data_IF_925177682809
#
_entry.id   IF_925177682809
#
_cell.length_a   1.000
_cell.length_b   1.000
_cell.length_c   1.000
_cell.angle_alpha   90.00
_cell.angle_beta   90.00
_cell.angle_gamma   90.00
#
_symmetry.space_group_name_H-M   'P 1'
#
loop_
_entity.id
_entity.type
_entity.pdbx_description
1 polymer ?
#
# COMPACT_ATOMS: atom_id res chain seq x y z
N UNK A 1 -8.82 -8.01 -10.77
CA UNK A 1 -7.32 -8.87 -9.65
C UNK A 1 -6.05 -7.42 -10.74
N UNK A 2 -6.26 -7.60 -12.03
CA UNK A 2 -5.40 -6.78 -13.37
C UNK A 2 -5.34 -5.11 -12.83
N UNK A 3 -6.37 -4.82 -12.69
CA UNK A 3 -6.61 -3.22 -12.13
C UNK A 3 -5.94 -2.71 -11.19
N UNK A 4 -6.00 -3.80 -10.04
CA UNK A 4 -5.78 -3.47 -8.50
C UNK A 4 -4.06 -3.40 -8.34
N UNK A 5 -3.23 -4.07 -9.14
CA UNK A 5 -2.27 -4.24 -9.03
C UNK A 5 -1.99 -3.30 -9.86
N UNK A 6 -2.03 -3.02 -10.90
CA UNK A 6 -1.59 -1.24 -11.14
C UNK A 6 -1.82 -0.25 -10.60
N UNK A 7 -2.97 -0.60 -9.88
CA UNK A 7 -3.11 0.75 -8.98
C UNK A 7 -2.17 0.66 -8.09
N UNK A 8 -1.64 -0.35 -7.25
CA UNK A 8 -0.71 -0.73 -6.18
C UNK A 8 0.88 -0.36 -6.57
N UNK A 9 1.08 -0.73 -7.55
CA UNK A 9 1.94 0.04 -8.41
C UNK A 9 2.47 1.43 -8.46
N UNK A 10 1.09 2.13 -9.04
CA UNK A 10 1.21 3.23 -8.92
C UNK A 10 1.53 4.04 -7.77
N UNK A 11 0.58 3.59 -6.90
CA UNK A 11 0.94 4.11 -5.85
C UNK A 11 1.74 3.87 -5.26
N UNK A 12 2.68 2.71 -5.09
CA UNK A 12 3.84 2.90 -4.74
C UNK A 12 4.99 3.75 -5.57
N UNK A 13 5.23 3.42 -6.51
CA UNK A 13 5.93 4.60 -7.22
C UNK A 13 6.26 5.98 -7.47
N UNK A 14 4.61 6.36 -6.93
CA UNK A 14 3.95 8.11 -6.68
C UNK A 14 4.60 8.20 -5.37
N UNK A 15 4.45 7.37 -4.54
CA UNK A 15 4.98 7.50 -3.03
C UNK A 15 3.86 7.95 -2.40
N UNK A 16 2.54 7.06 -3.00
CA UNK A 16 1.24 7.89 -2.24
C UNK A 16 0.78 5.82 -1.20
N UNK A 17 1.66 5.22 -1.39
CA UNK A 17 0.93 4.19 -0.97
C UNK A 17 1.98 4.53 0.92
N UNK A 18 3.05 5.30 0.77
CA UNK A 18 4.03 5.94 2.02
C UNK A 18 3.15 6.70 2.64
N UNK A 19 2.93 7.68 1.79
CA UNK A 19 1.50 8.96 2.25
C UNK A 19 0.44 8.38 2.73
N UNK A 20 -0.02 7.18 2.20
CA UNK A 20 -1.39 6.42 3.10
C UNK A 20 -0.87 5.86 4.51
N UNK A 21 0.03 5.01 4.97
CA UNK A 21 0.83 4.28 5.68
C UNK A 21 0.50 5.66 6.68
N UNK A 22 1.46 6.74 6.42
CA UNK A 22 1.60 7.75 7.25
C UNK A 22 0.33 8.89 7.94
N UNK A 23 -0.50 8.88 6.89
CA UNK A 23 -2.19 8.80 6.96
C UNK A 23 -2.91 8.01 8.32
N UNK A 24 -2.27 6.78 7.70
CA UNK A 24 -3.15 5.28 8.58
C UNK A 24 -2.42 5.93 10.10
N UNK A 25 -1.42 5.97 10.17
CA UNK A 25 -0.68 6.36 11.66
C UNK A 25 -1.05 7.41 12.03
N UNK A 26 -1.47 8.62 11.62
CA UNK A 26 -1.77 9.60 12.13
C UNK A 26 -3.29 9.42 12.76
N UNK A 27 -3.99 8.89 11.46
CA UNK A 27 -5.20 8.06 12.03
C UNK A 27 -5.48 8.09 13.57
N UNK A 28 -4.72 6.76 13.58
CA UNK A 28 -4.56 6.08 14.53
C UNK A 28 -4.20 6.70 16.29
N UNK A 29 -3.68 7.72 15.86
CA UNK A 29 -2.47 8.67 16.47
C UNK A 29 -3.77 10.09 17.14
N UNK A 30 -4.53 9.96 16.44
CA UNK A 30 -5.62 11.33 17.15
C UNK A 30 -7.10 11.28 17.00
N UNK A 31 -7.29 9.76 16.41
CA UNK A 31 -8.63 9.28 16.80
C UNK A 31 -8.74 8.31 17.98
N UNK A 32 -8.03 8.51 18.80
CA UNK A 32 -8.38 7.83 20.49
C UNK A 32 -9.78 7.57 21.07
N UNK A 33 -10.55 8.11 21.13
CA UNK A 33 -11.78 8.44 21.49
C UNK A 33 -13.05 7.85 20.56
N UNK A 34 -12.90 7.19 18.98
CA UNK A 34 -13.90 6.69 18.63
C UNK A 34 -13.92 5.30 18.48
N UNK A 35 -13.72 4.42 18.94
CA UNK A 35 -13.63 2.98 19.66
C UNK A 35 -14.50 3.02 21.11
N UNK A 36 -15.78 2.90 20.66
CA UNK A 36 -16.63 2.23 22.40
C UNK A 36 -16.12 1.27 22.46
N UNK A 37 -15.55 1.31 23.95
CA UNK A 37 -14.90 0.53 24.70
C UNK A 37 -16.37 -0.64 24.73
N UNK A 38 -15.91 -1.54 24.14
CA UNK A 38 -16.37 -3.12 24.27
C UNK A 38 -16.82 -3.82 25.71
N UNK A 39 -16.01 -3.09 26.52
CA UNK A 39 -16.06 -3.94 28.01
C UNK A 39 -17.20 -2.76 28.35
N UNK A 40 -18.37 -3.33 28.30
CA UNK A 40 -19.42 -2.61 29.42
C UNK A 40 -20.20 -4.23 30.21
N UNK A 41 -19.00 -4.89 30.68
CA UNK A 41 -19.31 -5.80 31.64
C UNK A 41 -19.13 -5.55 32.95
N UNK A 42 -19.61 -5.41 33.86
CA UNK A 42 -19.65 -4.75 35.40
C UNK A 42 -19.04 -5.99 36.12
N UNK A 43 -17.27 -6.21 35.91
CA UNK A 43 -16.96 -6.69 36.69
C UNK A 43 -15.78 -5.64 37.38
N UNK A 44 -15.41 -5.76 38.68
CA UNK A 44 -14.52 -4.67 39.66
C UNK A 44 -13.05 -4.35 38.38
N UNK A 45 -12.86 -3.36 37.76
CA UNK A 45 -11.55 -2.79 37.01
C UNK A 45 -10.53 -2.87 38.07
N UNK A 46 -9.84 -3.78 38.86
CA UNK A 46 -8.87 -4.09 39.80
C UNK A 46 -7.19 -3.64 38.87
N UNK A 47 -7.56 -3.63 37.98
CA UNK A 47 -6.14 -3.76 36.84
C UNK A 47 -6.30 -2.54 35.71
N UNK A 48 -6.36 -1.23 36.60
CA UNK A 48 -6.28 -0.67 35.39
C UNK A 48 -4.55 0.14 35.09
N UNK A 49 -4.16 -1.22 34.39
CA UNK A 49 -2.75 -0.34 34.01
C UNK A 49 -2.85 0.56 32.38
N UNK A 50 -3.07 1.76 33.01
CA UNK A 50 -3.16 3.01 31.94
C UNK A 50 -1.74 3.26 31.38
N UNK A 51 -1.26 2.26 30.85
CA UNK A 51 -0.03 2.61 29.91
C UNK A 51 -0.84 3.01 28.61
N UNK A 52 -0.74 4.24 28.53
CA UNK A 52 -1.22 5.24 27.33
C UNK A 52 -0.34 4.76 25.88
N UNK A 53 0.96 4.49 26.62
CA UNK A 53 1.86 4.69 25.07
C UNK A 53 1.83 2.86 24.55
N UNK A 54 1.88 1.72 25.46
CA UNK A 54 1.65 0.59 25.38
C UNK A 54 0.11 0.11 24.34
N UNK A 55 -1.43 0.82 24.92
CA UNK A 55 -2.49 0.77 24.04
C UNK A 55 -2.27 1.23 23.13
N UNK A 56 -1.43 2.85 22.84
CA UNK A 56 -1.34 2.84 21.24
C UNK A 56 -0.35 2.14 20.54
N UNK A 57 0.50 1.45 21.00
CA UNK A 57 1.31 0.62 20.39
C UNK A 57 0.73 -0.74 19.77
N UNK A 58 0.02 -0.94 20.87
CA UNK A 58 -1.20 -2.08 20.11
C UNK A 58 -1.86 -2.22 19.57
N UNK A 59 -2.70 -0.99 19.14
CA UNK A 59 -4.06 -0.50 18.52
C UNK A 59 -3.03 -0.39 16.92
N UNK A 60 -1.89 0.65 17.01
CA UNK A 60 -0.99 0.32 15.92
C UNK A 60 -0.41 -1.05 15.21
N UNK A 61 0.09 -1.82 16.09
CA UNK A 61 0.68 -3.28 15.58
C UNK A 61 -0.92 -3.75 15.18
N UNK A 62 -2.27 -3.65 15.90
CA UNK A 62 -2.79 -5.04 15.11
C UNK A 62 -4.02 -4.07 13.92
N UNK A 63 -3.58 -2.50 13.62
CA UNK A 63 -4.03 -2.31 12.84
C UNK A 63 -3.89 -3.08 11.70
N UNK A 64 -5.06 -3.44 10.69
CA UNK A 64 -4.99 -4.81 9.51
C UNK A 64 -4.63 -3.75 8.20
N UNK A 65 -5.13 -2.78 8.30
CA UNK A 65 -4.83 -2.12 7.02
C UNK A 65 -3.77 -1.29 7.25
N UNK A 66 -2.59 -0.84 8.32
CA UNK A 66 -1.59 -0.91 8.26
C UNK A 66 -0.45 -1.61 7.79
N UNK A 67 -1.24 -2.76 7.82
CA UNK A 67 0.16 -4.15 7.89
C UNK A 67 -0.49 -4.58 6.28
N UNK A 68 -1.31 -4.30 5.63
CA UNK A 68 -1.77 -4.53 4.16
C UNK A 68 -1.22 -3.78 3.82
N UNK A 69 -0.95 -2.47 3.78
CA UNK A 69 0.12 -1.36 3.11
C UNK A 69 1.59 -1.99 3.61
N UNK A 70 1.94 -2.27 4.49
CA UNK A 70 3.57 -2.43 4.51
C UNK A 70 3.95 -3.42 3.78
N UNK A 71 2.85 -4.67 4.00
CA UNK A 71 2.94 -6.19 2.91
C UNK A 71 3.20 -5.64 1.68
N UNK A 72 2.44 -4.65 1.32
CA UNK A 72 2.71 -4.53 -0.39
C UNK A 72 3.96 -4.30 -0.39
N UNK A 73 4.30 -2.87 0.14
CA UNK A 73 5.25 -1.82 0.09
C UNK A 73 6.49 -3.34 -0.19
N UNK A 74 6.37 -4.01 1.26
CA UNK A 74 7.97 -4.88 1.37
C UNK A 74 7.87 -5.85 0.32
N UNK A 75 6.83 -6.69 -0.31
CA UNK A 75 6.62 -7.12 -1.67
C UNK A 75 7.31 -6.46 -2.54
N UNK A 76 6.76 -5.31 -2.62
CA UNK A 76 7.18 -4.37 -4.32
C UNK A 76 8.28 -3.98 -4.19
N UNK A 77 9.36 -4.25 -2.90
CA UNK A 77 10.93 -3.82 -2.54
C UNK A 77 11.53 -4.74 -2.92
N UNK A 78 11.25 -6.05 -2.63
CA UNK A 78 11.72 -7.29 -2.44
C UNK A 78 11.85 -8.34 -3.87
N UNK A 79 10.55 -7.82 -4.54
CA UNK A 79 10.34 -7.71 -5.71
C UNK A 79 11.57 -6.94 -7.27
N UNK A 80 11.96 -5.72 -6.12
CA UNK A 80 12.06 -4.70 -7.27
C UNK A 80 13.87 -5.54 -7.22
N UNK A 81 14.35 -5.55 -5.79
CA UNK A 81 15.74 -5.56 -5.46
C UNK A 81 16.64 -6.89 -6.29
N UNK A 82 15.60 -7.96 -6.93
CA UNK A 82 15.71 -9.12 -7.82
C UNK A 82 15.91 -8.76 -9.31
N UNK A 83 14.80 -7.32 -9.95
CA UNK A 83 14.87 -6.99 -10.89
C UNK A 83 15.79 -6.46 -11.55
N UNK A 84 16.29 -6.75 -12.45
CA UNK A 84 17.24 -5.92 -13.85
C UNK A 84 16.50 -3.91 -14.00
N UNK A 85 17.48 -3.73 -13.89
CA UNK A 85 17.81 -1.84 -13.88
C UNK A 85 17.24 -1.16 -15.04
N UNK A 86 17.19 -2.20 -16.01
CA UNK A 86 16.01 -2.07 -17.25
C UNK A 86 14.77 -2.25 -17.48
N UNK A 87 14.46 -3.13 -16.65
CA UNK A 87 13.22 -3.29 -16.42
C UNK A 87 12.61 -2.69 -15.22
N UNK A 88 13.10 -1.75 -14.22
CA UNK A 88 13.00 -0.80 -13.48
C UNK A 88 12.46 0.20 -13.72
N UNK A 89 13.33 0.48 -14.58
CA UNK A 89 13.39 1.53 -15.37
C UNK A 89 11.65 1.75 -16.02
N UNK A 90 11.71 0.88 -16.97
CA UNK A 90 9.70 0.78 -17.23
C UNK A 90 9.30 1.02 -16.10
N UNK A 91 8.91 0.41 -15.36
CA UNK A 91 8.19 0.21 -14.60
C UNK A 91 7.91 2.18 -13.59
N UNK A 92 9.27 2.76 -13.39
CA UNK A 92 9.25 3.66 -12.62
C UNK A 92 8.64 4.78 -13.98
N UNK A 93 8.66 4.85 -15.34
CA UNK A 93 8.19 5.69 -16.33
C UNK A 93 6.94 5.19 -16.71
N UNK A 94 6.87 3.88 -16.47
CA UNK A 94 5.08 3.72 -16.60
C UNK A 94 4.21 4.17 -15.71
N UNK A 95 4.23 4.04 -14.00
CA UNK A 95 3.78 3.58 -13.28
C UNK A 95 3.89 4.74 -12.16
N UNK A 96 5.35 5.19 -12.33
CA UNK A 96 5.51 6.46 -11.45
C UNK A 96 5.56 7.89 -12.25
N UNK A 97 5.75 7.50 -13.70
CA UNK A 97 5.71 8.81 -14.63
C UNK A 97 4.54 9.17 -15.81
N UNK A 98 3.70 8.12 -15.91
CA UNK A 98 2.42 8.07 -16.52
C UNK A 98 2.85 8.24 -18.28
N UNK A 99 4.38 7.77 -18.47
CA UNK A 99 4.76 7.48 -19.58
C UNK A 99 3.95 6.53 -20.86
N UNK A 100 3.93 7.05 -21.87
CA UNK A 100 3.48 5.91 -23.19
C UNK A 100 4.54 5.03 -23.68
N UNK A 101 3.77 4.08 -23.83
CA UNK A 101 4.07 2.85 -24.25
C UNK A 101 5.84 2.94 -25.67
N UNK A 102 5.24 3.97 -26.14
CA UNK A 102 6.36 4.19 -27.20
C UNK A 102 7.40 5.04 -26.68
N UNK A 103 7.20 5.87 -26.02
CA UNK A 103 7.99 6.48 -25.40
C UNK A 103 8.79 6.03 -24.64
N UNK A 104 8.67 5.11 -23.61
CA UNK A 104 9.27 3.96 -22.81
C UNK A 104 9.85 3.26 -23.69
N UNK A 105 9.31 2.46 -24.74
CA UNK A 105 10.28 1.97 -25.91
C UNK A 105 11.40 2.63 -26.52
N UNK A 106 10.92 3.94 -27.05
CA UNK A 106 11.88 4.51 -27.63
C UNK A 106 13.34 4.99 -26.56
N UNK A 107 12.97 5.22 -25.50
CA UNK A 107 13.99 5.63 -24.25
C UNK A 107 14.75 4.47 -24.37
N UNK A 108 13.99 2.79 -23.78
CA UNK A 108 14.96 1.76 -23.77
C UNK A 108 15.85 0.89 -25.12
N UNK A 109 15.53 1.60 -25.84
CA UNK A 109 15.81 1.34 -27.21
C UNK A 109 15.36 -0.29 -27.45
N UNK A 110 13.92 -0.39 -27.31
CA UNK A 110 13.39 -1.91 -27.34
C UNK A 110 12.32 -1.88 -28.31
N UNK A 111 11.38 -2.51 -28.83
CA UNK A 111 9.91 -2.93 -29.15
C UNK A 111 9.31 -2.31 -28.05
N UNK A 112 8.30 -2.13 -28.32
CA UNK A 112 7.12 -1.69 -27.38
C UNK A 112 6.05 -2.92 -27.08
N UNK A 113 6.60 -4.14 -27.94
CA UNK A 113 5.98 -5.43 -27.04
C UNK A 113 7.04 -5.36 -25.97
N UNK A 114 8.17 -5.32 -26.00
CA UNK A 114 9.27 -6.14 -25.44
C UNK A 114 8.64 -4.99 -23.90
N UNK A 115 8.93 -3.82 -23.79
CA UNK A 115 8.57 -3.02 -22.37
C UNK A 115 7.34 -3.53 -21.74
N UNK A 116 6.04 -4.01 -22.70
CA UNK A 116 5.24 -4.31 -22.51
C UNK A 116 5.33 -5.56 -21.53
N UNK A 117 5.81 -6.60 -22.14
CA UNK A 117 6.08 -7.32 -21.29
C UNK A 117 6.89 -7.71 -20.28
N UNK A 118 7.91 -7.15 -19.93
CA UNK A 118 8.54 -6.75 -19.02
C UNK A 118 7.44 -6.16 -17.19
N UNK A 119 6.97 -5.41 -17.77
CA UNK A 119 6.00 -4.79 -17.38
C UNK A 119 4.96 -6.39 -17.04
N UNK A 120 4.63 -6.85 -18.01
CA UNK A 120 3.48 -7.95 -17.46
C UNK A 120 4.04 -9.12 -16.42
N UNK A 121 5.18 -9.64 -16.74
CA UNK A 121 5.83 -10.61 -16.24
C UNK A 121 6.05 -10.34 -14.93
N UNK A 122 6.62 -8.57 -14.14
CA UNK A 122 6.40 -8.29 -12.70
C UNK A 122 5.18 -8.53 -12.46
N UNK A 123 3.99 -7.84 -13.53
CA UNK A 123 3.05 -7.80 -12.86
C UNK A 123 2.28 -8.84 -12.33
N UNK A 124 2.42 -9.93 -12.56
CA UNK A 124 2.07 -11.24 -12.77
C UNK A 124 2.50 -11.81 -11.81
N UNK A 125 3.76 -12.00 -10.91
CA UNK A 125 4.43 -12.28 -10.13
C UNK A 125 3.96 -11.35 -8.70
N UNK A 126 4.27 -10.58 -8.63
CA UNK A 126 3.60 -9.41 -7.83
C UNK A 126 2.16 -9.51 -7.68
N UNK A 127 1.31 -9.99 -8.63
CA UNK A 127 0.10 -10.09 -8.27
C UNK A 127 -0.61 -11.26 -7.77
N UNK A 128 0.56 -12.49 -7.75
CA UNK A 128 0.09 -13.68 -6.92
C UNK A 128 0.21 -13.91 -5.77
N UNK A 129 1.55 -12.72 -5.19
CA UNK A 129 1.61 -12.47 -3.61
C UNK A 129 1.36 -11.76 -2.84
N UNK A 130 0.64 -10.29 -3.67
CA UNK A 130 -0.33 -9.73 -3.54
C UNK A 130 -1.90 -10.18 -3.09
N UNK A 131 -2.26 -11.27 -3.61
CA UNK A 131 -3.56 -11.83 -3.13
C UNK A 131 -4.67 -11.28 -2.62
N UNK A 132 -4.83 -11.73 -1.55
CA UNK A 132 -5.59 -11.40 0.00
C UNK A 132 -5.43 -9.86 0.15
N UNK A 133 -4.24 -9.16 0.23
CA UNK A 133 -4.28 -7.91 0.77
C UNK A 133 -4.32 -7.02 -0.52
N UNK A 134 -5.00 -7.01 -1.66
CA UNK A 134 -5.75 -6.56 -2.58
C UNK A 134 -7.59 -6.49 -2.60
N UNK A 135 -7.97 -7.48 -1.57
CA UNK A 135 -9.30 -7.24 -1.09
C UNK A 135 -10.05 -5.97 -0.88
N UNK A 136 -11.33 -5.70 -1.29
CA UNK A 136 -11.86 -4.10 -0.43
C UNK A 136 -12.66 -4.93 0.65
N UNK A 137 -12.24 -4.82 1.71
CA UNK A 137 -12.79 -5.46 3.05
C UNK A 137 -13.29 -4.10 3.93
N UNK A 138 -14.60 -3.75 3.68
CA UNK A 138 -15.29 -2.45 4.46
C UNK A 138 -14.96 -2.20 5.57
N UNK A 139 -13.55 -1.16 5.74
CA UNK A 139 -13.19 -0.30 6.94
C UNK A 139 -13.38 1.32 6.16
N UNK A 140 -14.43 1.55 6.62
CA UNK A 140 -15.13 3.13 6.60
C UNK A 140 -14.29 3.92 7.20
N UNK A 141 -13.16 3.83 6.19
CA UNK A 141 -12.33 5.16 5.92
C UNK A 141 -12.64 6.56 5.63
N UNK A 142 -12.42 7.78 6.06
CA UNK A 142 -12.54 9.04 5.60
C UNK A 142 -11.60 9.05 3.78
N UNK A 143 -12.29 8.87 2.63
CA UNK A 143 -11.87 8.88 1.51
C UNK A 143 -10.91 10.98 1.64
N UNK A 144 -9.90 11.04 1.51
CA UNK A 144 -9.56 12.12 0.95
C UNK A 144 -9.85 12.59 -0.62
N UNK A 145 -11.14 13.09 -1.17
CA UNK A 145 -11.13 13.01 -1.81
C UNK A 145 -10.70 15.02 -2.27
N UNK A 146 -9.52 15.23 -2.05
CA UNK A 146 -9.49 16.51 -2.44
C UNK A 146 -7.87 16.60 -3.30
N UNK A 147 -7.66 15.66 -4.76
CA UNK A 147 -6.81 16.73 -5.70
C UNK A 147 -7.15 16.93 -6.91
N UNK A 148 -7.80 17.90 -7.09
CA UNK A 148 -8.35 18.33 -8.58
C UNK A 148 -7.79 18.24 -9.67
N UNK A 149 -8.23 17.90 -10.61
CA UNK A 149 -7.61 17.56 -12.17
C UNK A 149 -6.93 18.63 -12.73
#
# INVERSE_FOLDING_TARGET
>A
MADKVDKVLSDYFTGRLDMNMKMRRLELKYNLDRTPDENIGGGRKQNDYNNAVEMSMIREQNDRYLKDLQYQKDMIEMMLSTTVDCRKRVLVAKYGRHETWVTIALNEHVDERTVRAWRDDFKEVVGIWLGESLEPRHTTHFRPTLIPA
#
